data_IF_216433364785
#
_entry.id   IF_216433364785
#
_cell.length_a   1.000
_cell.length_b   1.000
_cell.length_c   1.000
_cell.angle_alpha   90.00
_cell.angle_beta   90.00
_cell.angle_gamma   90.00
#
_symmetry.space_group_name_H-M   'P 1'
#
loop_
_entity.id
_entity.type
_entity.pdbx_description
1 polymer ?
#
# COMPACT_ATOMS: atom_id res chain seq x y z
N UNK A 1 7.80 -0.91 8.06
CA UNK A 1 7.80 -1.63 7.97
C UNK A 1 7.27 -3.12 8.82
N UNK A 2 8.24 -2.84 9.83
CA UNK A 2 8.26 -4.36 10.68
C UNK A 2 6.82 -4.24 11.54
N UNK A 3 6.24 -3.65 11.45
CA UNK A 3 4.71 -3.66 12.16
C UNK A 3 3.69 -4.01 10.68
N UNK A 4 3.33 -3.63 10.03
CA UNK A 4 2.81 -4.31 8.45
C UNK A 4 3.25 -5.17 8.21
N UNK A 5 4.61 -5.92 8.36
CA UNK A 5 4.95 -7.43 8.08
C UNK A 5 4.39 -8.55 9.25
N UNK A 6 3.99 -8.38 10.27
CA UNK A 6 3.81 -8.78 11.76
C UNK A 6 2.23 -8.60 11.78
N UNK A 7 1.72 -7.54 10.90
CA UNK A 7 0.20 -7.50 10.93
C UNK A 7 -0.29 -8.48 9.82
N UNK A 8 0.27 -8.44 8.77
CA UNK A 8 0.03 -9.13 7.47
C UNK A 8 -0.02 -10.79 7.68
N UNK A 9 1.59 -11.18 8.36
CA UNK A 9 1.61 -12.57 9.50
C UNK A 9 0.54 -13.13 10.03
N UNK A 10 0.00 -12.11 10.99
CA UNK A 10 -1.19 -12.30 12.10
C UNK A 10 -2.43 -12.47 11.06
N UNK A 11 -2.83 -11.85 9.96
CA UNK A 11 -3.98 -11.95 9.36
C UNK A 11 -3.91 -12.92 8.46
N UNK A 12 -2.52 -13.87 9.05
CA UNK A 12 -2.39 -14.94 7.53
C UNK A 12 -1.66 -15.19 6.59
N UNK A 13 -1.04 -14.45 6.63
CA UNK A 13 -0.04 -13.93 5.19
C UNK A 13 1.70 -14.39 5.67
N UNK A 14 2.38 -14.93 5.58
CA UNK A 14 3.38 -14.98 6.33
C UNK A 14 4.65 -14.49 5.03
N UNK A 15 5.86 -14.23 5.31
CA UNK A 15 6.70 -13.93 4.27
C UNK A 15 6.68 -12.71 2.81
N UNK A 16 5.53 -11.78 3.55
CA UNK A 16 5.45 -10.71 2.92
C UNK A 16 6.19 -9.77 3.30
N UNK A 17 7.04 -8.92 1.99
CA UNK A 17 7.73 -7.69 1.91
C UNK A 17 6.65 -6.69 2.40
N UNK A 18 7.10 -5.66 2.48
CA UNK A 18 6.30 -3.99 2.78
C UNK A 18 6.04 -3.84 1.41
N UNK A 19 6.73 -3.63 0.52
CA UNK A 19 6.31 -3.52 -1.24
C UNK A 19 4.99 -4.35 -1.07
N UNK A 20 4.77 -5.63 -1.29
CA UNK A 20 3.87 -6.15 -1.17
C UNK A 20 2.40 -6.58 -0.63
N UNK A 21 2.79 -6.17 0.68
CA UNK A 21 1.67 -5.43 1.58
C UNK A 21 1.12 -4.23 1.15
N UNK A 22 1.76 -3.39 0.68
CA UNK A 22 1.42 -1.83 -0.31
C UNK A 22 0.71 -2.37 -1.50
N UNK A 23 1.50 -2.94 -2.48
CA UNK A 23 0.98 -3.00 -3.72
C UNK A 23 -0.65 -3.74 -3.36
N UNK A 24 -0.66 -4.59 -2.46
CA UNK A 24 -1.93 -5.88 -2.14
C UNK A 24 -3.01 -4.91 -1.72
N UNK A 25 -2.88 -3.71 -0.21
CA UNK A 25 -3.45 -2.79 -0.03
C UNK A 25 -3.91 -1.65 -1.16
N UNK A 26 -2.95 -1.29 -2.42
CA UNK A 26 -3.29 -0.12 -2.61
C UNK A 26 -4.15 -1.03 -3.87
N UNK A 27 -3.53 -1.98 -4.52
CA UNK A 27 -4.92 -2.79 -5.32
C UNK A 27 -6.69 -3.26 -4.97
N UNK A 28 -6.83 -3.43 -3.60
CA UNK A 28 -7.81 -3.52 -2.78
C UNK A 28 -8.35 -2.11 -3.16
N UNK A 29 -7.53 -0.95 -2.65
CA UNK A 29 -8.46 0.40 -2.45
C UNK A 29 -9.31 0.29 -3.65
N UNK A 30 -10.77 0.74 -3.00
CA UNK A 30 -11.62 1.43 -3.51
C UNK A 30 -12.78 0.19 -4.46
N UNK A 31 -11.76 -1.01 -5.00
CA UNK A 31 -12.74 -1.78 -5.66
C UNK A 31 -12.39 -1.91 -6.92
N UNK A 32 -11.70 -0.47 -7.31
CA UNK A 32 -11.32 -0.44 -8.90
C UNK A 32 -10.21 -1.25 -9.25
N UNK A 33 -10.24 -1.55 -10.75
CA UNK A 33 -8.83 -2.27 -11.38
C UNK A 33 -8.12 -0.89 -11.13
N UNK A 34 -6.90 -1.17 -10.98
CA UNK A 34 -4.90 -1.03 -11.11
C UNK A 34 -4.14 -0.99 -12.40
N UNK A 35 -3.52 -0.03 -12.99
CA UNK A 35 -2.67 -0.61 -13.87
C UNK A 35 -1.55 -0.62 -13.37
N UNK A 36 -0.39 -1.25 -13.53
CA UNK A 36 0.94 -1.17 -13.09
C UNK A 36 1.41 0.43 -12.92
N UNK A 37 1.50 1.18 -13.75
CA UNK A 37 1.68 2.61 -14.34
C UNK A 37 1.41 3.37 -12.73
N UNK A 38 0.18 3.21 -12.45
CA UNK A 38 -0.90 3.93 -11.59
C UNK A 38 -0.83 3.60 -10.20
N UNK A 39 -0.14 2.17 -9.94
CA UNK A 39 0.18 1.83 -8.44
C UNK A 39 1.89 2.00 -7.98
N UNK A 40 2.76 1.82 -9.35
CA UNK A 40 4.11 2.95 -9.17
C UNK A 40 3.88 4.22 -8.84
N UNK A 41 3.11 5.17 -9.59
CA UNK A 41 2.74 6.43 -9.28
C UNK A 41 2.18 7.10 -7.84
N UNK A 42 1.42 5.92 -7.47
CA UNK A 42 0.50 5.85 -6.20
C UNK A 42 1.51 5.92 -5.09
N UNK A 43 2.20 4.94 -4.85
CA UNK A 43 2.99 4.14 -4.44
C UNK A 43 4.56 4.72 -4.10
N UNK A 44 4.95 5.52 -5.15
CA UNK A 44 6.55 6.24 -5.13
C UNK A 44 7.27 5.91 -5.41
N UNK A 45 7.13 4.05 -6.06
CA UNK A 45 8.81 3.10 -6.82
C UNK A 45 8.30 3.54 -8.12
N UNK A 46 9.74 4.37 -8.04
CA UNK A 46 10.29 4.28 -9.61
C UNK A 46 10.50 3.07 -10.38
N UNK A 47 11.19 1.88 -9.35
CA UNK A 47 11.41 0.76 -10.00
C UNK A 47 10.27 -0.22 -10.31
N UNK A 48 9.66 0.06 -11.59
CA UNK A 48 8.28 -0.74 -11.83
C UNK A 48 8.75 -2.64 -12.20
N UNK A 49 9.83 -2.91 -12.08
CA UNK A 49 9.93 -4.32 -11.29
C UNK A 49 9.70 -4.57 -10.15
N UNK A 50 9.95 -3.84 -9.04
CA UNK A 50 9.40 -4.45 -7.59
C UNK A 50 8.06 -4.31 -7.36
N UNK A 51 7.16 -3.76 -8.39
CA UNK A 51 5.49 -3.60 -8.38
C UNK A 51 5.59 -5.25 -9.13
N UNK A 52 6.08 -5.10 -10.15
CA UNK A 52 5.29 -6.27 -10.91
C UNK A 52 5.89 -7.48 -10.66
N UNK A 53 6.76 -7.56 -9.58
CA UNK A 53 7.25 -8.82 -8.66
C UNK A 53 6.73 -8.84 -7.78
N UNK A 54 5.99 -8.23 -7.26
CA UNK A 54 4.98 -7.55 -5.99
C UNK A 54 3.68 -8.70 -6.93
N UNK A 55 3.27 -7.93 -7.64
CA UNK A 55 2.09 -8.39 -8.56
C UNK A 55 2.29 -9.99 -8.66
N UNK A 56 2.82 -10.24 -9.18
CA UNK A 56 3.31 -11.87 -9.58
C UNK A 56 3.08 -13.04 -8.44
N UNK A 57 3.96 -12.53 -7.49
CA UNK A 57 3.72 -13.01 -6.18
C UNK A 57 2.35 -13.12 -5.21
N UNK A 58 1.68 -12.06 -5.69
CA UNK A 58 0.29 -11.57 -4.99
C UNK A 58 -0.54 -12.83 -5.84
N UNK A 59 -0.04 -12.62 -6.95
CA UNK A 59 -0.34 -13.23 -7.90
C UNK A 59 -0.59 -15.14 -7.64
N UNK A 60 0.17 -15.55 -7.77
CA UNK A 60 0.90 -16.80 -7.59
C UNK A 60 0.16 -17.25 -5.94
N UNK A 61 -0.13 -16.40 -4.96
CA UNK A 61 -0.79 -16.39 -3.53
C UNK A 61 -2.33 -16.70 -3.71
N UNK A 62 -2.91 -16.48 -5.05
CA UNK A 62 -4.66 -16.04 -5.12
C UNK A 62 -5.06 -15.04 -4.87
N UNK A 63 -4.44 -13.72 -4.33
CA UNK A 63 -4.35 -12.69 -3.61
C UNK A 63 -5.41 -11.51 -4.67
N UNK A 64 -4.27 -11.49 -6.00
CA UNK A 64 -4.91 -10.65 -6.90
C UNK A 64 -4.88 -11.54 -8.41
N UNK A 65 -5.48 -10.84 -9.12
CA UNK A 65 -5.64 -11.21 -10.82
C UNK A 65 -5.51 -10.10 -11.56
N UNK A 66 -4.88 -10.62 -12.67
CA UNK A 66 -4.64 -9.36 -14.12
C UNK A 66 -5.46 -9.94 -14.78
N UNK A 67 -6.19 -9.24 -15.65
CA UNK A 67 -6.60 -9.15 -16.85
C UNK A 67 -6.66 -8.45 -17.70
N UNK A 68 -5.63 -9.30 -18.82
CA UNK A 68 -5.32 -8.31 -19.39
C UNK A 68 -6.26 -8.04 -20.97
N UNK A 69 -6.23 -6.58 -21.35
CA UNK A 69 -7.06 -5.91 -22.37
C UNK A 69 -5.62 -4.93 -23.24
N UNK A 70 -5.85 -5.31 -24.81
CA UNK A 70 -4.86 -5.24 -25.29
C UNK A 70 -3.30 -5.34 -24.88
N UNK A 71 -2.84 -4.52 -24.98
CA UNK A 71 -1.39 -4.17 -24.67
C UNK A 71 -1.38 -4.20 -23.02
N UNK A 72 -2.63 -3.54 -22.08
CA UNK A 72 -2.19 -3.62 -20.79
C UNK A 72 -2.95 -4.51 -20.59
N UNK A 73 -2.61 -4.49 -18.59
CA UNK A 73 -3.10 -5.68 -17.71
C UNK A 73 -3.45 -4.79 -16.40
N UNK A 74 -4.83 -5.16 -16.63
CA UNK A 74 -5.42 -4.75 -15.12
C UNK A 74 -5.94 -5.73 -14.07
N UNK A 75 -5.04 -4.92 -12.93
CA UNK A 75 -5.17 -5.60 -11.52
C UNK A 75 -6.32 -5.23 -10.34
N UNK A 76 -6.92 -6.51 -10.40
CA UNK A 76 -7.96 -6.56 -9.03
C UNK A 76 -7.75 -7.30 -8.51
N UNK A 77 -8.18 -7.26 -7.13
CA UNK A 77 -8.43 -8.78 -5.99
C UNK A 77 -9.32 -9.21 -6.12
N UNK A 78 -8.77 -10.55 -5.65
CA UNK A 78 -9.40 -11.64 -5.54
C UNK A 78 -10.34 -11.78 -4.52
N UNK A 79 -11.47 -12.37 -4.51
CA UNK A 79 -12.28 -12.93 -3.18
C UNK A 79 -10.72 -12.94 -1.79
N UNK A 80 -10.33 -13.94 -1.64
CA UNK A 80 -9.41 -14.28 -0.97
C UNK A 80 -8.16 -12.94 -0.87
N UNK A 81 -7.78 -12.13 -1.73
CA UNK A 81 -7.40 -11.33 -1.38
C UNK A 81 -8.39 -9.48 -0.63
N UNK A 82 -9.59 -9.73 -0.87
CA UNK A 82 -10.34 -8.73 0.29
C UNK A 82 -10.41 -9.45 1.52
N UNK A 83 -10.34 -10.86 1.54
CA UNK A 83 -10.49 -11.22 3.28
C UNK A 83 -9.28 -10.97 3.73
N UNK A 84 -8.22 -11.15 3.13
CA UNK A 84 -7.06 -10.87 3.79
C UNK A 84 -6.57 -9.44 4.30
N UNK A 85 -6.83 -8.86 3.24
CA UNK A 85 -7.27 -7.32 3.97
C UNK A 85 -8.11 -6.97 5.04
N UNK A 86 -8.93 -6.97 5.13
CA UNK A 86 -10.46 -7.57 6.14
C UNK A 86 -9.31 -7.72 7.29
N UNK A 87 -8.95 -8.85 7.48
CA UNK A 87 -7.99 -9.69 8.52
C UNK A 87 -7.06 -8.70 8.94
N UNK A 88 -5.97 -8.42 8.01
CA UNK A 88 -5.40 -7.05 8.54
C UNK A 88 -5.45 -6.01 9.07
N UNK A 89 -7.29 -5.18 8.30
CA UNK A 89 -7.69 -3.84 9.21
C UNK A 89 -8.48 -4.83 10.78
N UNK A 90 -8.80 -6.08 10.83
CA UNK A 90 -9.04 -6.54 12.01
C UNK A 90 -7.87 -6.45 13.27
N UNK A 91 -6.77 -6.96 12.96
CA UNK A 91 -5.39 -6.83 13.62
C UNK A 91 -5.06 -5.80 14.17
N UNK A 92 -5.18 -4.50 12.96
CA UNK A 92 -4.84 -3.25 13.12
C UNK A 92 -5.87 -2.59 14.14
N UNK A 93 -7.22 -3.09 13.85
CA UNK A 93 -7.84 -2.13 14.90
C UNK A 93 -7.77 -2.94 16.42
N UNK A 94 -7.20 -3.94 16.57
CA UNK A 94 -6.92 -4.91 17.53
C UNK A 94 -5.99 -4.62 18.47
N UNK A 95 -4.77 -4.45 17.88
CA UNK A 95 -3.22 -4.33 18.51
C UNK A 95 -2.77 -3.03 18.03
N UNK A 96 -3.08 -2.06 17.31
CA UNK A 96 -2.41 -0.80 17.07
C UNK A 96 -3.03 0.46 17.56
N UNK A 97 -4.96 0.60 17.26
CA UNK A 97 -6.08 1.38 16.98
C UNK A 97 -6.04 1.63 19.43
N UNK A 98 -5.97 0.53 20.02
CA UNK A 98 -5.85 0.95 21.52
C UNK A 98 -5.05 2.22 21.81
N UNK A 99 -3.56 2.23 21.25
CA UNK A 99 -2.97 2.79 21.63
C UNK A 99 -3.15 4.43 21.58
N UNK A 100 -4.39 4.68 20.84
CA UNK A 100 -4.65 5.73 20.64
C UNK A 100 -6.10 6.47 20.95
N UNK A 101 -5.97 7.58 21.87
CA UNK A 101 -7.39 7.81 23.01
C UNK A 101 -8.69 8.15 21.91
N UNK A 102 -7.98 8.75 20.62
CA UNK A 102 -9.62 8.88 19.37
C UNK A 102 -10.00 10.03 19.90
N UNK A 103 -9.69 11.22 20.76
CA UNK A 103 -10.09 12.55 21.28
C UNK A 103 -9.75 13.31 19.91
N UNK A 104 -10.85 14.29 19.78
CA UNK A 104 -10.84 15.21 18.96
C UNK A 104 -9.48 16.09 18.90
N UNK A 105 -8.93 16.33 20.02
CA UNK A 105 -7.51 16.98 19.91
C UNK A 105 -6.33 16.01 19.45
N UNK A 106 -6.25 15.00 20.20
CA UNK A 106 -5.60 13.93 19.59
C UNK A 106 -5.20 13.75 17.40
N UNK A 107 -6.78 13.45 17.08
CA UNK A 107 -6.86 13.05 15.84
C UNK A 107 -6.69 14.95 15.26
N UNK A 108 -7.12 16.26 15.78
CA UNK A 108 -6.11 17.19 15.35
C UNK A 108 -5.06 17.64 15.17
N UNK A 109 -3.99 17.05 16.33
CA UNK A 109 -2.65 17.60 15.97
C UNK A 109 -2.34 16.21 15.11
N UNK A 110 -2.20 14.52 15.09
CA UNK A 110 -2.33 14.08 14.36
C UNK A 110 -2.22 13.96 12.65
N UNK A 111 -3.62 14.46 12.24
CA UNK A 111 -3.80 15.57 10.67
C UNK A 111 -3.13 16.76 10.60
N UNK A 112 -2.32 17.31 11.48
CA UNK A 112 -1.47 18.46 11.30
C UNK A 112 -0.23 18.09 11.19
N UNK A 113 0.39 17.36 11.48
CA UNK A 113 1.79 16.46 11.48
C UNK A 113 1.73 16.01 9.96
N UNK A 114 0.67 14.84 9.70
CA UNK A 114 0.40 14.39 8.46
C UNK A 114 -0.10 15.35 6.96
N UNK A 115 -0.55 16.70 7.35
CA UNK A 115 0.17 18.15 6.75
C UNK A 115 1.40 18.09 6.47
N UNK A 116 2.31 18.35 7.31
CA UNK A 116 3.31 19.10 7.45
C UNK A 116 3.93 17.54 6.71
N UNK A 117 3.96 16.41 7.31
CA UNK A 117 4.65 15.30 6.26
C UNK A 117 4.38 15.47 4.89
N UNK A 118 3.50 15.51 3.98
CA UNK A 118 3.18 15.59 3.19
C UNK A 118 3.55 17.00 2.11
N UNK A 119 3.74 18.14 2.68
CA UNK A 119 4.30 19.51 2.69
C UNK A 119 5.79 18.70 2.37
N UNK A 120 6.59 18.33 3.51
CA UNK A 120 7.91 17.64 3.36
C UNK A 120 7.94 17.12 2.13
N UNK A 121 7.95 15.83 2.10
CA UNK A 121 7.86 15.14 1.00
C UNK A 121 7.65 15.51 -0.34
N UNK A 122 6.80 16.57 -0.66
CA UNK A 122 6.61 17.08 -1.95
C UNK A 122 7.88 18.66 -2.53
N UNK A 123 8.56 18.74 -1.02
CA UNK A 123 10.19 19.71 -0.96
C UNK A 123 10.87 18.71 -1.39
N UNK A 124 11.44 17.67 -0.88
CA UNK A 124 12.10 16.53 -1.28
C UNK A 124 11.77 15.99 -2.31
N UNK A 125 10.65 15.98 -3.40
CA UNK A 125 10.42 15.54 -4.77
C UNK A 125 11.10 16.20 -4.97
N UNK A 126 11.01 17.81 -5.36
CA UNK A 126 11.04 19.08 -6.00
C UNK A 126 12.86 19.40 -5.94
N UNK A 127 13.46 18.69 -4.52
CA UNK A 127 14.87 18.94 -4.78
C UNK A 127 15.27 18.00 -5.18
N UNK A 128 14.73 17.00 -5.07
CA UNK A 128 15.81 15.55 -6.37
C UNK A 128 15.27 15.38 -7.82
N UNK A 129 14.38 16.36 -8.08
CA UNK A 129 14.04 17.01 -9.42
C UNK A 129 15.13 18.14 -9.64
N UNK A 130 15.56 19.39 -8.85
CA UNK A 130 16.44 20.23 -9.17
C UNK A 130 17.19 19.46 -8.97
N UNK A 131 18.20 19.03 -8.04
CA UNK A 131 19.82 18.15 -8.18
C UNK A 131 19.55 17.37 -9.73
N UNK A 132 18.53 16.66 -10.07
CA UNK A 132 19.28 15.85 -11.09
C UNK A 132 19.11 16.95 -12.71
N UNK A 133 19.21 18.34 -12.43
CA UNK A 133 19.05 19.10 -13.44
C UNK A 133 20.61 19.85 -13.00
N UNK A 134 21.39 19.65 -11.92
CA UNK A 134 22.78 20.08 -12.10
C UNK A 134 23.55 18.92 -12.36
#
# INVERSE_FOLDING_TARGET
>A
GRWMIRCMAAAGVKDMTENEILVLHHVNHRGRQKKLADICFVLHIEDTHLVSYALKKLANLGLVVGERRGKEVFWSTTDAGRAICERYREVREACLMPGFSGSEEENARIGDLAKLLRTLSVRYDQGARAASSI
#
